data_IF_650187505676
#
_entry.id   IF_650187505676
#
_cell.length_a   1.000
_cell.length_b   1.000
_cell.length_c   1.000
_cell.angle_alpha   90.00
_cell.angle_beta   90.00
_cell.angle_gamma   90.00
#
_symmetry.space_group_name_H-M   'P 1'
#
loop_
_entity.id
_entity.type
_entity.pdbx_description
1 polymer ?
#
# COMPACT_ATOMS: atom_id res chain seq x y z
N UNK A 1 -25.61 14.39 45.53
CA UNK A 1 -26.11 15.18 44.39
C UNK A 1 -25.54 16.76 44.97
N UNK A 2 -24.35 16.82 44.01
CA UNK A 2 -24.47 17.61 42.95
C UNK A 2 -22.74 17.17 42.12
N UNK A 3 -22.78 15.73 41.36
CA UNK A 3 -21.64 15.77 40.81
C UNK A 3 -21.25 16.76 39.20
N UNK A 4 -21.45 18.11 38.77
CA UNK A 4 -21.66 18.63 38.07
C UNK A 4 -20.73 18.16 36.99
N UNK A 5 -20.74 17.73 36.12
CA UNK A 5 -20.18 16.69 34.77
C UNK A 5 -19.43 18.07 34.21
N UNK A 6 -18.11 18.32 34.19
CA UNK A 6 -17.69 18.79 32.98
C UNK A 6 -17.54 18.51 31.68
N UNK A 7 -18.75 18.65 30.80
CA UNK A 7 -18.48 18.40 30.11
C UNK A 7 -17.65 19.40 28.89
N UNK A 8 -16.36 18.83 28.98
CA UNK A 8 -15.64 20.37 27.62
C UNK A 8 -16.31 20.28 26.80
N UNK A 9 -16.73 21.82 26.58
CA UNK A 9 -16.67 22.08 25.44
C UNK A 9 -15.76 21.91 24.09
N UNK A 10 -16.43 21.21 23.15
CA UNK A 10 -15.51 20.91 21.50
C UNK A 10 -15.21 22.07 20.90
N UNK A 11 -13.82 22.22 21.02
CA UNK A 11 -12.93 23.34 20.81
C UNK A 11 -13.76 23.54 18.83
N UNK A 12 -14.05 24.20 18.84
CA UNK A 12 -14.52 24.69 17.38
C UNK A 12 -13.87 25.51 16.63
N UNK A 13 -11.87 24.74 15.99
CA UNK A 13 -11.34 25.64 15.34
C UNK A 13 -12.45 26.15 14.49
N UNK A 14 -11.31 27.16 13.03
CA UNK A 14 -11.84 27.02 12.28
C UNK A 14 -11.83 25.80 11.32
N UNK A 15 -13.16 25.63 10.30
CA UNK A 15 -13.36 24.86 9.64
C UNK A 15 -12.17 25.50 7.96
N UNK A 16 -11.30 24.03 8.17
CA UNK A 16 -10.75 24.06 6.79
C UNK A 16 -11.22 23.62 5.79
N UNK A 17 -11.36 24.58 4.79
CA UNK A 17 -12.24 24.19 3.36
C UNK A 17 -11.13 24.33 2.83
N UNK A 18 -10.79 23.10 1.97
CA UNK A 18 -10.21 22.91 0.71
C UNK A 18 -11.12 23.07 -0.30
N UNK A 19 -10.39 24.13 -1.11
CA UNK A 19 -10.96 24.92 -2.11
C UNK A 19 -11.14 23.83 -3.27
N UNK A 20 -11.81 23.47 -4.23
CA UNK A 20 -11.82 22.88 -5.53
C UNK A 20 -12.43 21.03 -5.16
N UNK A 21 -12.03 20.43 -5.67
CA UNK A 21 -12.35 18.67 -5.60
C UNK A 21 -11.41 17.85 -5.15
N UNK A 22 -11.61 17.40 -4.55
CA UNK A 22 -10.19 16.17 -3.90
C UNK A 22 -10.50 14.92 -4.66
N UNK A 23 -8.93 14.78 -5.39
CA UNK A 23 -8.68 13.50 -5.94
C UNK A 23 -8.04 12.54 -4.87
N UNK A 24 -8.39 11.45 -4.47
CA UNK A 24 -7.63 10.57 -3.66
C UNK A 24 -6.80 9.06 -4.81
N UNK A 25 -5.54 9.29 -4.29
CA UNK A 25 -4.81 8.37 -5.44
C UNK A 25 -4.57 7.43 -4.34
N UNK A 26 -4.33 5.67 -4.23
CA UNK A 26 -4.50 4.78 -4.03
C UNK A 26 -4.27 3.56 -4.40
N UNK A 27 -3.25 2.66 -4.09
CA UNK A 27 -2.89 1.71 -4.94
C UNK A 27 -3.66 0.20 -4.37
N UNK A 28 -4.09 -0.30 -5.90
CA UNK A 28 -4.82 -1.44 -5.80
C UNK A 28 -3.98 -2.44 -6.53
N UNK A 29 -3.62 -3.42 -5.96
CA UNK A 29 -2.79 -4.16 -6.11
C UNK A 29 -1.39 -4.30 -6.66
N UNK A 30 -1.04 -3.33 -6.15
CA UNK A 30 0.30 -2.46 -6.73
C UNK A 30 0.28 -1.55 -7.90
N UNK A 31 -0.80 -1.16 -8.50
CA UNK A 31 -1.19 -0.49 -9.44
C UNK A 31 -1.92 1.08 -8.88
N UNK A 32 -1.60 2.57 -9.14
CA UNK A 32 -2.20 3.14 -8.73
C UNK A 32 -3.41 3.92 -9.37
N UNK A 33 -4.37 3.90 -8.58
CA UNK A 33 -5.70 4.31 -9.02
C UNK A 33 -5.49 5.62 -8.87
N UNK A 34 -7.21 6.63 -9.10
CA UNK A 34 -7.82 7.52 -8.36
C UNK A 34 -9.19 7.71 -8.35
N UNK A 35 -10.21 8.22 -6.99
CA UNK A 35 -11.33 8.57 -7.29
C UNK A 35 -11.30 9.76 -6.72
N UNK A 36 -12.32 10.97 -7.05
CA UNK A 36 -12.93 11.96 -6.90
C UNK A 36 -13.53 12.02 -5.27
N UNK A 37 -13.03 12.55 -4.35
CA UNK A 37 -14.15 12.38 -2.70
C UNK A 37 -13.99 13.53 -2.29
N UNK A 38 -15.40 13.36 -1.20
CA UNK A 38 -15.40 14.20 -1.04
C UNK A 38 -14.44 15.25 0.33
N UNK A 39 -15.01 16.70 0.34
CA UNK A 39 -13.63 16.87 1.42
C UNK A 39 -13.47 16.37 3.00
N UNK A 40 -14.85 15.55 3.11
CA UNK A 40 -14.88 15.28 4.43
C UNK A 40 -14.97 13.99 4.27
N UNK A 41 -14.60 13.07 3.58
CA UNK A 41 -14.19 11.74 3.04
C UNK A 41 -13.03 11.20 4.20
N UNK A 42 -13.85 10.14 5.26
CA UNK A 42 -13.14 10.00 6.43
C UNK A 42 -11.88 9.32 6.76
N UNK A 43 -11.24 8.90 6.06
CA UNK A 43 -9.86 8.65 5.48
C UNK A 43 -9.24 10.13 5.44
N UNK A 44 -9.80 11.16 5.00
CA UNK A 44 -8.67 11.83 4.51
C UNK A 44 -9.00 13.26 5.84
N UNK A 45 -10.08 12.95 6.75
CA UNK A 45 -10.15 13.13 7.99
C UNK A 45 -9.45 12.74 9.47
N UNK A 46 -8.34 11.80 8.99
CA UNK A 46 -7.77 11.63 10.17
C UNK A 46 -6.31 10.77 9.30
N UNK A 47 -5.01 11.38 10.18
CA UNK A 47 -3.80 10.91 9.80
C UNK A 47 -3.77 9.57 10.34
N UNK A 48 -3.95 8.69 9.27
CA UNK A 48 -3.29 7.21 9.35
C UNK A 48 -1.58 7.02 9.66
N UNK A 49 -1.16 6.45 10.80
CA UNK A 49 0.13 6.43 10.64
C UNK A 49 0.79 5.07 10.13
N UNK A 50 1.70 5.08 8.72
CA UNK A 50 2.44 4.65 7.78
C UNK A 50 3.40 4.00 7.68
N UNK A 51 4.22 2.99 7.70
CA UNK A 51 5.92 3.38 7.56
C UNK A 51 6.76 4.06 6.76
N UNK A 52 5.79 4.28 5.45
CA UNK A 52 6.28 5.06 4.55
C UNK A 52 5.82 6.66 4.21
N UNK A 53 4.74 7.11 5.26
CA UNK A 53 4.03 8.40 5.18
C UNK A 53 5.07 9.29 4.85
N UNK A 54 6.03 9.76 5.78
CA UNK A 54 7.24 10.57 5.02
C UNK A 54 7.54 10.79 3.73
N UNK A 55 8.28 9.45 3.17
CA UNK A 55 8.84 9.27 1.67
C UNK A 55 7.73 9.49 0.82
N UNK A 56 5.97 9.18 1.28
CA UNK A 56 5.40 8.88 0.05
C UNK A 56 4.58 10.43 -0.30
N UNK A 57 4.82 11.57 0.43
CA UNK A 57 4.79 12.36 0.49
C UNK A 57 5.30 13.83 -0.06
N UNK A 58 6.86 13.57 -0.26
CA UNK A 58 7.82 14.12 -1.47
C UNK A 58 7.23 14.35 -2.41
N UNK A 59 7.69 15.90 -2.96
CA UNK A 59 7.29 16.34 -4.33
C UNK A 59 7.07 15.31 -5.55
N UNK A 60 8.11 14.81 -5.62
CA UNK A 60 8.76 13.65 -7.13
C UNK A 60 7.75 12.51 -6.88
N UNK A 61 7.40 12.23 -5.52
CA UNK A 61 6.27 10.86 -5.58
C UNK A 61 4.60 11.05 -5.83
N UNK A 62 4.34 12.15 -5.82
CA UNK A 62 3.20 12.38 -6.26
C UNK A 62 3.28 12.30 -7.74
N UNK A 63 4.36 12.98 -8.47
CA UNK A 63 4.41 13.03 -9.76
C UNK A 63 4.36 11.68 -10.19
N UNK A 64 5.53 10.37 -9.71
CA UNK A 64 5.31 9.24 -9.58
C UNK A 64 4.32 8.16 -9.72
N UNK A 65 2.98 8.90 -8.56
CA UNK A 65 1.51 8.03 -8.74
C UNK A 65 0.53 8.40 -9.75
N UNK A 66 1.03 9.26 -10.23
CA UNK A 66 -0.10 10.95 -11.06
C UNK A 66 0.06 9.72 -12.46
N UNK A 67 1.68 9.64 -12.70
CA UNK A 67 2.10 8.60 -13.87
C UNK A 67 2.32 7.25 -13.89
N UNK A 68 2.36 6.70 -12.64
CA UNK A 68 1.45 4.71 -12.59
C UNK A 68 -0.20 5.44 -12.88
N UNK A 69 -0.85 6.17 -12.21
CA UNK A 69 -2.09 6.17 -12.68
C UNK A 69 -2.28 6.03 -14.23
N UNK A 70 -1.64 6.59 -14.78
CA UNK A 70 -2.22 6.97 -16.44
C UNK A 70 -1.33 5.61 -16.89
N UNK A 71 -0.33 5.05 -16.66
CA UNK A 71 0.36 4.09 -17.52
C UNK A 71 -0.49 2.67 -17.05
N UNK A 72 -1.12 2.90 -15.74
CA UNK A 72 -2.08 1.74 -15.13
C UNK A 72 -2.98 1.52 -16.31
N UNK A 73 -3.85 2.86 -16.65
CA UNK A 73 -5.51 2.99 -17.19
C UNK A 73 -4.69 2.86 -18.64
N UNK A 74 -3.55 2.63 -19.37
CA UNK A 74 -3.75 2.47 -20.96
C UNK A 74 -2.69 0.98 -20.81
N UNK A 75 -2.67 0.27 -19.52
CA UNK A 75 -2.00 -0.46 -19.23
C UNK A 75 -3.10 -2.02 -20.18
N UNK A 76 -2.58 -3.13 -20.95
CA UNK A 76 -3.04 -3.94 -21.72
C UNK A 76 -3.88 -4.98 -21.09
N UNK A 77 -3.43 -5.21 -19.36
CA UNK A 77 -3.48 -6.30 -18.92
C UNK A 77 -3.91 -5.49 -17.35
N UNK A 78 -4.94 -5.95 -16.83
CA UNK A 78 -5.41 -6.28 -15.29
C UNK A 78 -3.81 -6.66 -14.32
N UNK A 79 -3.80 -6.26 -13.36
CA UNK A 79 -2.61 -6.61 -12.45
C UNK A 79 -3.60 -7.95 -11.65
N UNK A 80 -2.68 -9.20 -11.44
CA UNK A 80 -3.18 -9.75 -10.56
C UNK A 80 -3.68 -9.72 -9.10
N UNK A 81 -4.43 -10.49 -8.79
CA UNK A 81 -5.40 -9.97 -7.44
C UNK A 81 -4.36 -10.38 -6.63
N UNK A 82 -3.81 -9.51 -5.49
CA UNK A 82 -3.40 -10.28 -4.01
C UNK A 82 -3.45 -11.02 -3.28
N UNK A 83 -3.27 -11.99 -3.02
CA UNK A 83 -3.89 -13.07 -1.86
C UNK A 83 -3.57 -12.57 -0.46
N UNK A 84 -4.43 -12.07 0.20
CA UNK A 84 -4.38 -11.70 1.28
C UNK A 84 -3.22 -12.64 2.32
N UNK A 85 -2.62 -11.79 2.99
CA UNK A 85 -1.43 -12.61 4.20
C UNK A 85 -1.86 -13.33 5.30
N UNK A 86 -3.29 -13.20 5.54
CA UNK A 86 -3.99 -14.02 6.12
C UNK A 86 -4.58 -15.85 5.47
N UNK A 87 -3.66 -15.78 4.38
CA UNK A 87 -3.94 -17.21 3.81
C UNK A 87 -2.44 -17.55 3.29
N UNK A 88 -1.69 -16.95 3.42
CA UNK A 88 -0.48 -17.57 3.10
C UNK A 88 0.19 -17.69 4.55
N UNK A 89 0.17 -18.67 5.23
CA UNK A 89 1.11 -18.99 6.21
C UNK A 89 2.33 -19.45 6.20
N UNK A 90 2.77 -19.79 4.61
CA UNK A 90 4.37 -19.98 4.34
C UNK A 90 4.72 -18.94 2.57
N UNK A 91 5.74 -18.94 2.50
CA UNK A 91 6.62 -17.89 1.55
C UNK A 91 5.86 -19.13 0.56
N UNK A 92 5.62 -18.59 -0.70
CA UNK A 92 4.84 -19.32 -2.13
C UNK A 92 5.88 -19.89 -3.31
N UNK A 93 6.84 -19.94 -2.93
CA UNK A 93 8.05 -20.35 -3.59
C UNK A 93 9.04 -20.98 -2.71
N UNK A 94 9.59 -20.97 -1.60
CA UNK A 94 10.09 -21.95 -0.90
C UNK A 94 9.49 -22.57 0.53
N UNK A 95 7.83 -22.54 0.45
CA UNK A 95 7.61 -22.96 1.59
C UNK A 95 7.75 -23.06 2.95
N UNK A 96 8.90 -21.41 3.09
CA UNK A 96 9.24 -21.56 4.68
C UNK A 96 8.56 -20.47 5.25
N UNK A 97 8.15 -20.72 6.90
CA UNK A 97 7.20 -19.55 7.01
C UNK A 97 7.68 -18.69 7.68
N UNK A 98 6.63 -17.47 7.47
CA UNK A 98 7.64 -15.63 6.84
C UNK A 98 8.50 -15.64 8.47
N UNK A 99 8.41 -15.92 9.22
CA UNK A 99 9.41 -15.28 10.25
C UNK A 99 10.60 -16.59 10.92
N UNK A 100 10.86 -17.11 10.07
CA UNK A 100 11.64 -18.38 9.87
C UNK A 100 13.46 -17.57 10.09
N UNK A 101 13.74 -16.45 9.85
CA UNK A 101 15.07 -15.81 10.07
C UNK A 101 15.08 -14.36 11.31
N UNK A 102 13.39 -14.63 11.98
CA UNK A 102 13.34 -14.48 12.73
C UNK A 102 13.53 -14.56 14.15
N UNK A 103 14.38 -13.81 15.45
CA UNK A 103 13.96 -13.85 16.62
C UNK A 103 12.90 -14.23 17.72
N UNK A 104 12.08 -13.07 16.72
CA UNK A 104 10.75 -12.02 17.09
C UNK A 104 9.75 -12.42 16.66
N UNK A 105 8.70 -13.49 17.79
CA UNK A 105 7.39 -13.98 16.81
C UNK A 105 6.39 -12.61 17.10
N UNK A 106 6.28 -11.15 17.02
CA UNK A 106 5.52 -10.23 17.00
C UNK A 106 4.83 -10.22 15.97
N UNK A 107 3.69 -10.23 15.70
CA UNK A 107 2.72 -9.85 15.27
C UNK A 107 3.36 -9.26 13.83
N UNK A 108 3.96 -7.81 14.11
CA UNK A 108 4.16 -6.73 13.81
C UNK A 108 5.34 -7.54 12.73
N UNK A 109 6.23 -8.45 13.45
CA UNK A 109 7.31 -8.58 12.79
C UNK A 109 6.80 -9.62 11.72
N UNK A 110 5.92 -10.47 12.03
CA UNK A 110 5.32 -11.46 10.82
C UNK A 110 4.56 -10.59 9.81
N UNK A 111 4.37 -9.43 9.86
CA UNK A 111 3.76 -8.44 8.29
C UNK A 111 4.67 -8.34 7.85
N UNK A 112 5.81 -7.55 8.51
CA UNK A 112 6.66 -7.06 8.05
C UNK A 112 8.03 -7.83 7.28
N UNK A 113 7.46 -9.14 7.24
CA UNK A 113 8.44 -10.55 6.39
C UNK A 113 7.70 -10.94 5.21
N UNK A 114 6.37 -10.45 5.46
CA UNK A 114 5.30 -10.59 3.84
C UNK A 114 5.30 -9.83 2.89
N UNK A 115 5.37 -10.21 1.43
CA UNK A 115 5.57 -10.05 1.17
C UNK A 115 4.84 -10.06 -0.64
N UNK A 116 4.74 -9.17 -1.15
CA UNK A 116 3.22 -9.42 -2.37
C UNK A 116 4.17 -9.11 -3.77
N UNK A 117 4.48 -10.75 -4.47
CA UNK A 117 5.27 -9.99 -5.65
C UNK A 117 3.72 -9.47 -6.89
N UNK A 118 4.67 -8.67 -7.08
CA UNK A 118 3.68 -7.34 -7.97
C UNK A 118 3.22 -8.07 -9.77
N UNK A 119 3.99 -9.05 -10.04
CA UNK A 119 3.85 -10.07 -10.95
C UNK A 119 2.67 -10.81 -10.95
N UNK A 120 2.57 -11.79 -9.86
CA UNK A 120 2.08 -12.88 -9.76
C UNK A 120 0.35 -12.79 -8.42
N UNK A 121 1.33 -11.35 -7.51
CA UNK A 121 -0.49 -11.53 -6.57
C UNK A 121 0.19 -12.31 -5.31
N UNK A 122 1.38 -13.64 -5.47
CA UNK A 122 1.77 -14.44 -4.08
C UNK A 122 2.44 -13.92 -2.91
N UNK A 123 2.01 -14.44 -2.46
CA UNK A 123 2.71 -13.86 -0.68
C UNK A 123 4.66 -14.62 -0.61
N UNK A 124 5.09 -14.07 -0.56
CA UNK A 124 6.86 -14.54 -0.58
C UNK A 124 7.37 -13.63 0.44
N UNK A 125 8.34 -14.57 0.82
CA UNK A 125 9.38 -13.86 2.01
C UNK A 125 10.37 -12.81 1.21
N UNK A 126 11.30 -12.05 2.11
CA UNK A 126 12.35 -10.93 1.25
C UNK A 126 13.09 -11.71 0.54
N UNK A 127 13.85 -13.44 0.86
CA UNK A 127 15.14 -13.99 0.50
C UNK A 127 14.36 -14.43 -1.30
N UNK A 128 13.19 -14.83 -1.61
CA UNK A 128 12.52 -15.14 -2.72
C UNK A 128 12.19 -14.08 -3.41
N UNK A 129 12.20 -12.58 -2.83
CA UNK A 129 11.82 -11.59 -3.79
C UNK A 129 12.58 -10.33 -3.88
N UNK A 130 14.19 -11.01 -3.97
CA UNK A 130 15.08 -10.18 -3.78
C UNK A 130 15.15 -9.04 -5.05
N UNK A 131 14.39 -9.57 -6.38
CA UNK A 131 14.56 -8.74 -7.55
C UNK A 131 14.02 -8.01 -7.51
N UNK A 132 14.24 -6.79 -8.40
CA UNK A 132 12.80 -5.51 -8.85
C UNK A 132 12.68 -5.85 -10.48
N UNK A 133 11.63 -5.65 -10.78
CA UNK A 133 11.32 -5.47 -12.11
C UNK A 133 10.09 -4.88 -12.83
N UNK A 134 10.87 -4.41 -13.55
CA UNK A 134 9.14 -3.01 -14.41
C UNK A 134 8.25 -3.72 -15.25
N UNK A 135 6.95 -3.83 -14.74
CA UNK A 135 5.91 -4.25 -15.40
C UNK A 135 4.66 -3.65 -16.29
N UNK A 136 5.54 -3.10 -17.65
CA UNK A 136 4.18 -2.53 -18.38
C UNK A 136 2.90 -2.97 -18.97
N UNK A 137 3.42 -4.36 -18.93
CA UNK A 137 1.83 -5.17 -19.30
C UNK A 137 0.80 -4.42 -18.14
N UNK A 138 0.87 -4.51 -17.27
CA UNK A 138 -0.06 -3.90 -15.86
C UNK A 138 0.15 -2.64 -16.06
N UNK A 139 1.01 -1.77 -16.57
CA UNK A 139 1.24 -0.80 -16.25
C UNK A 139 1.89 0.42 -15.07
N UNK A 140 3.24 -0.46 -14.72
CA UNK A 140 3.81 -0.49 -13.25
C UNK A 140 5.37 -0.17 -14.07
N UNK A 141 5.69 1.14 -14.08
CA UNK A 141 6.81 1.63 -15.16
C UNK A 141 8.15 1.18 -14.63
N UNK A 142 8.02 1.39 -13.29
CA UNK A 142 9.24 1.49 -11.99
C UNK A 142 9.40 0.04 -11.50
N UNK A 143 10.68 -0.20 -11.35
CA UNK A 143 10.93 -1.36 -10.96
C UNK A 143 10.12 -1.55 -9.91
N UNK A 144 9.73 -2.95 -9.39
CA UNK A 144 8.70 -2.96 -8.47
C UNK A 144 9.38 -4.51 -8.13
N UNK A 145 9.02 -4.97 -6.93
CA UNK A 145 9.55 -6.38 -6.18
C UNK A 145 8.64 -7.69 -6.39
N UNK A 146 9.39 -8.45 -7.39
CA UNK A 146 9.02 -9.75 -7.97
C UNK A 146 9.24 -10.96 -6.98
N UNK A 147 9.43 -12.22 -7.13
CA UNK A 147 9.17 -13.38 -6.90
C UNK A 147 10.30 -13.92 -7.77
N UNK A 148 11.23 -14.55 -7.42
CA UNK A 148 12.32 -15.37 -7.85
C UNK A 148 12.00 -16.03 -8.96
N UNK A 149 10.90 -16.56 -9.02
CA UNK A 149 10.17 -17.59 -10.03
C UNK A 149 9.43 -16.48 -11.12
N UNK A 150 9.28 -15.34 -11.07
CA UNK A 150 8.35 -14.64 -12.01
C UNK A 150 9.67 -13.62 -12.40
N UNK A 151 10.86 -13.20 -12.07
CA UNK A 151 12.08 -12.74 -12.12
C UNK A 151 12.64 -13.49 -13.23
N UNK A 152 12.20 -14.92 -13.62
CA UNK A 152 13.46 -15.56 -13.93
C UNK A 152 12.76 -16.08 -15.58
N UNK A 153 11.17 -15.40 -15.15
CA UNK A 153 9.93 -15.94 -16.71
C UNK A 153 9.71 -14.23 -17.72
N UNK A 154 9.96 -13.27 -16.85
CA UNK A 154 9.44 -11.91 -17.43
C UNK A 154 10.97 -11.30 -17.91
#
# INVERSE_FOLDING_TARGET
DTDAAVKGAARHGPTLRIPGRVMHLYPVHGVYTAAWVAADFPPLTSIALAPHMINDHRGREYLAALRGLRAGRAAPRTPPAWAPFRDGAACAVCSAPFVWESTCRSSAQEVCARHHCRACGRVVCGACSAHEVCLPDFGIVEPVRVCDACAWTL
#
